data_IF_785422347451
#
_entry.id   IF_785422347451
#
_cell.length_a   1.000
_cell.length_b   1.000
_cell.length_c   1.000
_cell.angle_alpha   90.00
_cell.angle_beta   90.00
_cell.angle_gamma   90.00
#
_symmetry.space_group_name_H-M   'P 1'
#
loop_
_entity.id
_entity.type
_entity.pdbx_description
1 polymer ?
#
# COMPACT_ATOMS: atom_id res chain seq x y z
N UNK A 1 -23.48 19.52 13.40
CA UNK A 1 -22.88 18.84 12.79
C UNK A 1 -22.36 18.83 12.24
N UNK A 2 -21.83 19.53 10.82
CA UNK A 2 -21.63 19.84 10.04
C UNK A 2 -19.74 20.58 10.37
N UNK A 3 -19.81 21.34 11.24
CA UNK A 3 -18.27 21.80 11.76
C UNK A 3 -17.24 20.30 12.31
N UNK A 4 -17.89 19.72 12.98
CA UNK A 4 -17.22 18.19 13.16
C UNK A 4 -16.63 17.45 12.07
N UNK A 5 -17.62 17.24 11.47
CA UNK A 5 -17.51 16.37 10.21
C UNK A 5 -16.47 17.03 9.13
N UNK A 6 -16.51 18.10 8.72
CA UNK A 6 -15.51 18.88 8.29
C UNK A 6 -14.13 18.98 9.15
N UNK A 7 -14.10 19.46 10.29
CA UNK A 7 -12.71 19.76 11.05
C UNK A 7 -11.87 17.90 11.49
N UNK A 8 -12.38 16.95 11.53
CA UNK A 8 -12.05 15.64 11.36
C UNK A 8 -11.91 14.45 10.42
N UNK A 9 -13.02 14.82 9.97
CA UNK A 9 -13.01 13.56 8.90
C UNK A 9 -13.19 13.86 7.44
N UNK A 10 -13.17 15.84 6.96
CA UNK A 10 -12.75 15.94 5.73
C UNK A 10 -11.45 16.78 5.41
N UNK A 11 -11.21 17.80 6.51
CA UNK A 11 -10.22 18.37 6.90
C UNK A 11 -8.38 17.35 6.62
N UNK A 12 -7.50 17.77 6.30
CA UNK A 12 -6.32 17.24 6.36
C UNK A 12 -5.73 17.14 7.66
N UNK A 13 -5.56 16.51 8.38
CA UNK A 13 -4.91 16.24 9.35
C UNK A 13 -3.37 16.86 10.02
N UNK A 14 -3.26 17.07 10.55
CA UNK A 14 -1.41 17.51 10.64
C UNK A 14 -0.76 16.13 10.69
N UNK A 15 0.25 16.21 9.56
CA UNK A 15 0.88 14.98 9.44
C UNK A 15 1.47 14.46 10.60
N UNK A 16 2.16 15.37 11.64
CA UNK A 16 2.73 14.70 12.44
C UNK A 16 1.54 13.62 13.11
N UNK A 17 0.35 14.58 13.67
CA UNK A 17 -0.59 13.59 14.42
C UNK A 17 -0.92 11.97 13.97
N UNK A 18 -1.36 12.21 12.81
CA UNK A 18 -1.44 10.76 11.82
C UNK A 18 -0.24 9.99 12.21
N UNK A 19 1.00 10.51 12.12
CA UNK A 19 2.03 9.54 12.37
C UNK A 19 2.17 9.24 13.71
N UNK A 20 2.08 10.04 14.61
CA UNK A 20 2.29 9.91 16.16
C UNK A 20 0.94 8.68 16.40
N UNK A 21 -0.49 8.71 15.95
CA UNK A 21 -1.65 8.15 16.11
C UNK A 21 -1.01 6.52 15.37
N UNK A 22 -0.65 6.92 14.40
CA UNK A 22 -0.33 5.53 13.37
C UNK A 22 1.05 4.31 14.22
N UNK A 23 1.78 5.48 15.05
CA UNK A 23 2.84 4.86 15.80
C UNK A 23 2.04 4.17 16.78
N UNK A 24 1.62 4.25 17.76
CA UNK A 24 0.75 4.01 19.02
C UNK A 24 0.31 3.04 18.91
N UNK A 25 -0.55 2.98 17.62
CA UNK A 25 -1.44 1.80 16.82
C UNK A 25 -0.83 0.89 16.36
N UNK A 26 0.72 1.00 15.93
CA UNK A 26 1.44 -0.07 15.56
C UNK A 26 2.38 -0.85 16.83
N UNK A 27 2.63 0.24 17.89
CA UNK A 27 3.10 -0.38 18.84
C UNK A 27 2.03 -1.09 20.22
N UNK A 28 0.85 -0.74 19.95
CA UNK A 28 -0.16 -1.80 20.26
C UNK A 28 -0.80 -3.29 19.64
N UNK A 29 -0.50 -3.16 17.87
CA UNK A 29 -0.63 -3.95 17.69
C UNK A 29 0.10 -5.19 17.66
N UNK A 30 1.27 -4.41 17.58
CA UNK A 30 2.50 -5.34 18.02
C UNK A 30 2.88 -6.57 18.99
N UNK A 31 2.50 -5.80 20.21
CA UNK A 31 2.25 -5.94 21.95
C UNK A 31 0.87 -7.16 21.81
N UNK A 32 -0.14 -6.83 21.16
CA UNK A 32 -1.66 -7.84 21.26
C UNK A 32 -0.48 -9.35 20.59
N UNK A 33 -0.67 -8.58 19.18
CA UNK A 33 -0.08 -10.18 18.29
C UNK A 33 0.98 -10.56 18.04
N UNK A 34 2.25 -10.16 18.66
CA UNK A 34 3.76 -10.21 18.44
C UNK A 34 4.50 -10.23 16.84
N UNK A 35 3.38 -9.42 16.20
CA UNK A 35 3.72 -9.67 14.72
C UNK A 35 3.87 -8.07 14.01
N UNK A 36 5.04 -8.23 12.93
CA UNK A 36 5.05 -6.68 12.28
C UNK A 36 3.68 -6.16 11.40
N UNK A 37 3.47 -5.27 11.28
CA UNK A 37 2.26 -4.93 10.74
C UNK A 37 2.44 -4.84 8.83
N UNK A 38 2.64 -6.16 8.82
CA UNK A 38 2.67 -6.47 7.60
C UNK A 38 1.42 -6.92 5.94
N UNK A 39 1.66 -6.56 4.87
CA UNK A 39 0.37 -7.04 4.28
C UNK A 39 0.88 -7.38 2.93
N UNK A 40 2.77 -7.93 2.73
CA UNK A 40 3.09 -8.74 1.81
C UNK A 40 2.97 -9.93 1.89
N UNK A 41 2.55 -10.54 3.12
CA UNK A 41 2.68 -12.02 3.46
C UNK A 41 1.42 -12.53 2.70
N UNK A 42 -0.09 -11.68 3.17
CA UNK A 42 -1.45 -12.25 2.93
C UNK A 42 -1.48 -12.06 1.34
N UNK A 43 -0.82 -11.00 1.04
CA UNK A 43 -1.07 -10.65 -1.00
C UNK A 43 -0.04 -11.47 -1.63
N UNK A 44 1.14 -12.45 -0.89
CA UNK A 44 1.63 -13.67 -1.66
C UNK A 44 0.63 -14.68 -1.82
N UNK A 45 0.38 -15.12 -0.98
CA UNK A 45 -0.64 -15.63 -0.79
C UNK A 45 -2.29 -15.73 -1.51
N UNK A 46 -2.57 -14.68 -1.69
CA UNK A 46 -3.48 -14.51 -2.93
C UNK A 46 -2.82 -14.56 -4.20
N UNK A 47 -1.93 -14.33 -4.29
CA UNK A 47 -1.18 -14.40 -5.25
C UNK A 47 -0.82 -15.96 -6.08
N UNK A 48 -0.38 -16.64 -5.16
CA UNK A 48 -0.46 -18.05 -4.97
C UNK A 48 -1.41 -19.06 -5.29
N UNK A 49 -2.95 -18.94 -4.08
CA UNK A 49 -4.16 -19.42 -4.96
C UNK A 49 -4.83 -18.48 -6.07
N UNK A 50 -4.47 -17.58 -6.63
CA UNK A 50 -4.52 -17.16 -8.04
C UNK A 50 -3.75 -18.33 -9.26
N UNK A 51 -2.66 -18.52 -8.87
CA UNK A 51 -1.65 -18.80 -9.99
C UNK A 51 -2.18 -20.42 -9.65
N UNK A 52 -2.85 -21.19 -8.54
CA UNK A 52 -3.13 -22.57 -8.46
C UNK A 52 -4.63 -22.61 -9.48
N UNK A 53 -5.04 -21.61 -9.04
CA UNK A 53 -6.69 -22.12 -9.83
C UNK A 53 -6.04 -21.63 -11.69
N UNK A 54 -5.07 -21.03 -12.12
CA UNK A 54 -4.68 -21.30 -13.39
C UNK A 54 -4.21 -22.57 -13.31
N UNK A 55 -3.83 -23.68 -12.97
CA UNK A 55 -3.55 -24.73 -12.84
C UNK A 55 -1.69 -25.38 -12.89
N UNK A 56 -0.96 -24.08 -11.73
CA UNK A 56 0.39 -23.90 -11.63
C UNK A 56 0.51 -24.70 -10.14
N UNK A 57 1.05 -25.65 -10.13
CA UNK A 57 1.48 -26.83 -9.24
C UNK A 57 2.76 -25.55 -8.32
N UNK A 58 2.13 -24.96 -7.13
CA UNK A 58 2.98 -24.23 -6.12
C UNK A 58 3.70 -24.99 -5.54
N UNK A 59 3.70 -26.39 -5.37
CA UNK A 59 4.36 -27.03 -4.20
C UNK A 59 6.17 -27.36 -4.21
N UNK A 60 6.67 -27.11 -5.78
CA UNK A 60 7.87 -26.96 -5.95
C UNK A 60 8.79 -25.61 -5.35
N UNK A 61 7.72 -24.65 -5.19
CA UNK A 61 8.49 -23.30 -4.75
C UNK A 61 8.82 -23.29 -3.18
N UNK A 62 9.67 -23.52 -2.92
CA UNK A 62 9.88 -23.18 -1.54
C UNK A 62 9.67 -21.85 -0.89
N UNK A 63 9.48 -20.69 -1.28
CA UNK A 63 8.72 -19.90 -0.94
C UNK A 63 7.55 -19.78 -0.51
N UNK A 64 6.75 -20.63 -1.00
CA UNK A 64 5.05 -20.93 -0.91
C UNK A 64 5.09 -21.78 0.61
N UNK A 65 5.91 -22.34 0.56
CA UNK A 65 5.84 -23.70 1.17
C UNK A 65 6.62 -22.64 2.76
N UNK A 66 7.68 -21.52 2.97
CA UNK A 66 7.67 -20.95 3.56
C UNK A 66 5.75 -19.96 4.63
N UNK A 67 5.99 -19.24 3.72
CA UNK A 67 4.64 -18.71 3.14
C UNK A 67 3.17 -19.52 4.33
N UNK A 68 3.29 -20.58 3.90
CA UNK A 68 2.31 -21.61 4.26
C UNK A 68 0.94 -21.41 3.96
N UNK A 69 0.71 -22.16 2.68
CA UNK A 69 -0.50 -21.69 1.77
C UNK A 69 -1.92 -22.33 2.98
N UNK A 70 -1.74 -23.08 4.04
CA UNK A 70 -2.95 -24.03 4.55
C UNK A 70 -3.36 -22.62 5.46
N UNK A 71 -4.82 -22.33 4.88
CA UNK A 71 -5.53 -21.44 5.65
C UNK A 71 -6.28 -20.88 5.35
N UNK A 72 -7.07 -20.07 5.61
CA UNK A 72 -7.90 -18.91 4.96
C UNK A 72 -7.52 -17.28 5.74
N UNK A 73 -7.96 -16.58 4.89
CA UNK A 73 -6.99 -15.13 5.05
C UNK A 73 -7.99 -14.96 6.49
N UNK A 74 -9.14 -15.21 6.95
CA UNK A 74 -9.71 -15.32 8.30
C UNK A 74 -9.41 -15.69 9.43
N UNK A 75 -8.23 -17.03 9.24
CA UNK A 75 -7.68 -18.19 10.36
C UNK A 75 -6.24 -17.17 10.64
N UNK A 76 -6.12 -16.24 10.11
CA UNK A 76 -4.61 -15.57 10.75
C UNK A 76 -4.75 -14.31 10.40
N UNK A 77 -4.25 -13.42 11.76
CA UNK A 77 -4.32 -12.59 12.16
C UNK A 77 -4.04 -11.49 11.05
N UNK A 78 -2.77 -11.97 10.05
CA UNK A 78 -2.75 -10.70 8.67
C UNK A 78 -3.68 -10.80 7.90
N UNK A 79 -4.67 -11.74 8.01
CA UNK A 79 -5.61 -11.83 6.63
C UNK A 79 -6.65 -10.93 7.41
N UNK A 80 -7.22 -11.01 8.49
CA UNK A 80 -8.41 -10.56 9.14
C UNK A 80 -7.57 -8.66 9.32
N UNK A 81 -6.22 -8.78 9.63
CA UNK A 81 -5.73 -7.26 9.52
C UNK A 81 -6.00 -6.44 8.04
N UNK A 82 -5.76 -7.26 6.94
CA UNK A 82 -5.79 -6.46 5.35
C UNK A 82 -7.04 -6.42 5.01
N UNK A 83 -8.16 -7.55 5.53
CA UNK A 83 -9.60 -7.14 5.32
C UNK A 83 -10.19 -5.65 6.48
N UNK A 84 -9.19 -6.03 7.77
CA UNK A 84 -9.71 -4.96 8.83
C UNK A 84 -9.39 -3.36 8.15
N UNK A 85 -7.89 -3.46 7.34
CA UNK A 85 -7.57 -1.86 7.04
C UNK A 85 -8.32 -1.61 5.48
N UNK A 86 -9.01 -2.70 4.48
CA UNK A 86 -9.77 -2.15 3.45
C UNK A 86 -10.99 -1.92 4.03
N UNK A 87 -11.45 -1.93 4.91
CA UNK A 87 -13.36 -1.86 5.15
C UNK A 87 -12.95 -0.57 5.92
N UNK A 88 -11.63 -0.34 7.06
CA UNK A 88 -11.42 1.51 7.80
C UNK A 88 -11.43 1.92 6.76
N UNK A 89 -10.64 1.88 5.83
CA UNK A 89 -10.60 3.26 4.74
C UNK A 89 -11.52 2.83 3.53
N UNK A 90 -12.23 1.69 3.87
CA UNK A 90 -13.68 2.27 2.71
C UNK A 90 -14.48 3.35 3.12
N UNK A 91 -14.81 2.56 5.01
CA UNK A 91 -15.54 3.82 5.80
C UNK A 91 -15.46 5.13 5.97
N UNK A 92 -13.90 5.25 6.01
CA UNK A 92 -13.47 6.67 6.19
C UNK A 92 -13.34 7.57 5.19
N UNK A 93 -13.30 6.99 3.90
CA UNK A 93 -13.77 7.57 2.36
C UNK A 93 -14.76 7.75 2.18
N UNK A 94 -16.35 7.33 2.57
CA UNK A 94 -17.37 7.39 2.82
C UNK A 94 -17.88 8.04 3.69
N UNK A 95 -17.38 8.17 4.71
CA UNK A 95 -17.62 9.23 5.89
C UNK A 95 -17.11 10.08 5.32
N UNK A 96 -15.96 10.52 4.57
CA UNK A 96 -15.02 11.99 4.18
C UNK A 96 -16.39 12.47 2.64
N UNK A 97 -17.38 11.84 2.40
CA UNK A 97 -17.63 11.76 0.81
C UNK A 97 -16.74 11.86 -0.12
N UNK A 98 -15.49 11.33 -0.41
CA UNK A 98 -14.25 12.13 -0.88
C UNK A 98 -14.33 10.25 -2.38
N UNK A 99 -15.37 9.33 -2.08
CA UNK A 99 -15.00 8.61 -3.04
C UNK A 99 -15.43 8.55 -4.22
N UNK A 100 -14.48 8.99 -4.95
CA UNK A 100 -14.76 9.06 -6.97
C UNK A 100 -14.30 8.19 -7.22
N UNK A 101 -14.93 7.47 -8.53
CA UNK A 101 -14.03 6.93 -9.95
C UNK A 101 -13.29 7.60 -10.53
N UNK A 102 -11.99 7.48 -10.59
CA UNK A 102 -11.38 8.56 -11.71
C UNK A 102 -10.49 7.49 -12.43
N UNK A 103 -10.66 7.71 -14.06
CA UNK A 103 -10.06 7.09 -14.77
C UNK A 103 -8.62 7.61 -15.47
N UNK A 104 -7.92 6.88 -15.46
CA UNK A 104 -6.56 7.62 -16.16
C UNK A 104 -6.84 8.11 -17.04
N UNK A 105 -6.28 9.19 -17.43
CA UNK A 105 -6.09 10.29 -18.38
C UNK A 105 -4.77 10.33 -19.52
N UNK A 106 -4.32 9.21 -19.20
CA UNK A 106 -3.47 9.23 -20.18
C UNK A 106 -3.13 7.46 -19.90
N UNK A 107 -2.85 7.00 -21.12
CA UNK A 107 -2.02 5.45 -21.23
C UNK A 107 -0.44 5.57 -20.73
N UNK A 108 0.08 6.77 -20.97
CA UNK A 108 1.50 6.55 -20.20
C UNK A 108 0.96 6.00 -18.80
N UNK A 109 0.17 6.88 -17.90
CA UNK A 109 -0.02 6.73 -17.10
C UNK A 109 -0.50 5.22 -16.28
N UNK A 110 -1.41 4.18 -17.21
CA UNK A 110 -1.69 3.16 -16.78
C UNK A 110 -0.42 2.00 -17.03
N UNK A 111 0.66 2.43 -18.32
CA UNK A 111 1.99 1.84 -18.22
C UNK A 111 2.86 1.76 -17.08
N UNK A 112 3.22 3.46 -16.61
CA UNK A 112 3.44 3.34 -15.28
C UNK A 112 3.34 2.87 -14.44
N UNK A 113 1.40 2.70 -14.43
CA UNK A 113 1.38 1.87 -12.96
C UNK A 113 1.37 0.23 -12.81
N UNK A 114 1.36 -0.31 -14.28
CA UNK A 114 1.64 -1.80 -14.29
C UNK A 114 2.97 -2.34 -14.26
N UNK A 115 4.28 -1.12 -15.05
CA UNK A 115 5.52 -1.57 -14.37
C UNK A 115 6.15 -1.34 -13.10
N UNK A 116 5.38 -0.02 -12.93
CA UNK A 116 5.65 0.47 -11.77
C UNK A 116 5.41 -0.41 -10.56
N UNK A 117 4.08 -1.28 -10.74
CA UNK A 117 3.54 -2.02 -9.88
C UNK A 117 4.33 -3.72 -9.63
N UNK A 118 4.54 -3.83 -11.17
CA UNK A 118 5.18 -5.31 -11.17
C UNK A 118 6.77 -4.92 -10.33
N UNK A 119 7.65 -4.14 -10.58
CA UNK A 119 8.90 -3.29 -10.21
C UNK A 119 8.45 -3.76 -8.34
N UNK A 120 8.23 -2.49 -8.08
CA UNK A 120 7.39 -2.75 -6.71
C UNK A 120 7.01 -4.09 -5.54
N UNK A 121 6.40 -5.14 -6.64
CA UNK A 121 6.28 -6.28 -6.37
C UNK A 121 7.16 -7.34 -5.92
N UNK A 122 7.71 -7.21 -7.29
CA UNK A 122 9.57 -8.20 -7.26
C UNK A 122 10.07 -7.45 -6.22
N UNK A 123 10.75 -5.94 -5.68
CA UNK A 123 11.52 -5.19 -4.59
C UNK A 123 10.91 -5.98 -3.41
N UNK A 124 9.33 -6.12 -2.74
CA UNK A 124 8.81 -6.06 -2.02
C UNK A 124 9.41 -7.97 -1.57
N UNK A 125 9.16 -8.80 -2.72
CA UNK A 125 9.78 -10.16 -2.38
C UNK A 125 10.72 -10.53 -2.18
N UNK A 126 12.18 -9.64 -2.92
CA UNK A 126 13.62 -10.03 -2.31
C UNK A 126 13.57 -9.28 -1.26
N UNK A 127 13.23 -8.36 -0.58
CA UNK A 127 13.25 -7.51 0.67
C UNK A 127 12.38 -8.20 1.70
N UNK A 128 11.70 -9.58 1.27
CA UNK A 128 11.02 -10.16 2.67
C UNK A 128 10.21 -8.93 3.12
N UNK A 129 9.68 -7.88 3.03
CA UNK A 129 8.54 -6.66 2.99
C UNK A 129 8.28 -5.63 2.39
N UNK A 130 7.78 -4.96 3.22
CA UNK A 130 6.89 -4.05 2.21
C UNK A 130 7.24 -2.16 3.36
N UNK A 131 7.14 -1.03 2.56
CA UNK A 131 7.35 0.18 3.48
C UNK A 131 6.40 -0.27 4.58
N UNK A 132 5.53 -0.91 4.87
CA UNK A 132 5.03 -0.54 6.42
C UNK A 132 5.54 -1.62 7.55
N UNK A 133 5.86 -2.85 7.07
CA UNK A 133 6.66 -3.70 7.68
C UNK A 133 7.91 -3.51 7.93
N UNK A 134 8.75 -3.25 6.90
CA UNK A 134 10.40 -2.92 6.95
C UNK A 134 10.82 -0.98 7.31
N UNK A 135 10.19 -0.27 6.51
CA UNK A 135 10.60 0.94 7.24
C UNK A 135 9.67 1.67 8.30
N UNK A 136 8.66 1.37 8.27
CA UNK A 136 7.50 1.81 9.70
C UNK A 136 7.27 1.43 11.06
N UNK A 137 7.18 -0.27 10.61
CA UNK A 137 7.62 -0.89 12.09
C UNK A 137 8.88 -1.44 12.60
N UNK A 138 9.79 -2.06 11.14
CA UNK A 138 11.26 -2.12 11.07
C UNK A 138 12.38 -1.20 12.01
N UNK A 139 12.41 -0.01 11.31
CA UNK A 139 12.60 0.61 11.78
C UNK A 139 12.87 1.33 12.98
N UNK A 140 11.92 1.23 14.30
CA UNK A 140 12.20 1.38 15.40
C UNK A 140 13.06 0.19 15.73
N UNK A 141 12.77 -1.09 15.79
CA UNK A 141 13.27 -2.30 16.08
C UNK A 141 14.97 -2.14 15.68
N UNK A 142 15.60 -1.22 15.24
CA UNK A 142 16.70 -1.13 15.18
C UNK A 142 17.61 -1.99 14.28
N UNK A 143 16.93 -2.66 13.19
CA UNK A 143 17.61 -3.60 12.58
C UNK A 143 18.03 -3.55 11.53
N UNK A 144 19.83 -3.92 11.52
CA UNK A 144 20.41 -3.42 10.67
C UNK A 144 20.06 -3.98 8.88
N UNK A 145 18.87 -4.76 8.62
CA UNK A 145 17.86 -5.31 7.10
C UNK A 145 17.13 -4.08 6.72
N UNK A 146 16.15 -3.32 8.21
CA UNK A 146 15.63 -2.45 8.26
C UNK A 146 15.82 -1.03 7.25
N UNK A 147 17.02 -0.74 7.85
CA UNK A 147 17.93 0.19 7.90
C UNK A 147 18.62 0.07 6.42
N UNK A 148 19.55 -1.00 6.25
CA UNK A 148 19.34 -1.01 4.59
C UNK A 148 18.42 -0.75 3.42
N UNK A 149 17.30 -1.75 3.93
CA UNK A 149 15.92 -1.74 3.03
C UNK A 149 15.77 0.55 2.70
N UNK A 150 15.54 0.84 4.16
CA UNK A 150 15.04 2.46 3.95
C UNK A 150 16.04 3.56 2.96
N UNK A 151 17.30 2.69 3.40
CA UNK A 151 18.38 3.73 2.27
C UNK A 151 17.94 3.38 0.62
N UNK A 152 18.02 1.83 0.39
CA UNK A 152 17.83 1.42 -0.79
C UNK A 152 16.07 2.13 -1.53
N UNK A 153 15.33 1.71 -0.73
CA UNK A 153 13.90 2.25 -1.07
C UNK A 153 14.04 3.68 -1.20
N UNK A 154 14.42 4.78 -0.39
CA UNK A 154 14.84 6.10 -0.64
C UNK A 154 15.47 6.20 -1.93
N UNK A 155 16.41 5.73 -2.00
CA UNK A 155 17.39 5.89 -3.54
C UNK A 155 17.21 5.37 -4.49
N UNK A 156 15.47 4.21 -4.69
CA UNK A 156 14.77 3.62 -5.87
C UNK A 156 13.63 4.80 -5.86
N UNK A 157 13.00 5.13 -4.95
CA UNK A 157 11.92 6.28 -5.04
C UNK A 157 12.67 7.69 -5.89
N UNK A 158 13.22 8.06 -5.18
CA UNK A 158 14.41 9.06 -6.21
C UNK A 158 14.75 9.13 -7.66
N UNK A 159 15.23 8.06 -8.00
CA UNK A 159 15.48 7.65 -9.41
C UNK A 159 14.51 7.17 -10.05
N UNK A 160 13.07 6.66 -9.16
CA UNK A 160 11.76 5.83 -10.06
C UNK A 160 11.13 7.56 -10.38
N UNK A 161 11.19 8.66 -9.73
CA UNK A 161 10.79 10.33 -9.66
C UNK A 161 11.46 10.58 -10.80
N UNK A 162 12.68 10.79 -10.60
CA UNK A 162 13.61 11.22 -11.62
C UNK A 162 13.03 10.86 -13.28
N UNK A 163 13.38 9.49 -13.63
CA UNK A 163 12.76 8.57 -14.37
C UNK A 163 11.26 9.08 -14.89
N UNK A 164 10.45 8.64 -14.18
CA UNK A 164 9.59 9.41 -14.50
C UNK A 164 9.15 11.15 -15.00
N UNK A 165 9.78 12.04 -14.00
CA UNK A 165 9.76 12.95 -14.66
C UNK A 165 10.33 13.53 -16.24
N UNK A 166 10.96 12.77 -16.67
CA UNK A 166 11.45 12.77 -18.30
C UNK A 166 10.71 13.12 -19.03
N UNK A 167 11.10 14.22 -20.42
CA UNK A 167 10.07 14.42 -21.37
C UNK A 167 8.79 13.04 -21.82
N UNK A 168 9.56 12.10 -21.89
CA UNK A 168 9.06 10.85 -22.50
C UNK A 168 8.00 10.44 -21.65
N UNK A 169 7.94 10.41 -20.48
CA UNK A 169 7.29 9.80 -19.59
C UNK A 169 6.29 10.71 -18.99
N UNK A 170 6.47 12.13 -19.34
CA UNK A 170 4.88 13.09 -19.17
C UNK A 170 3.69 12.51 -19.19
N UNK A 171 3.31 12.57 -18.27
CA UNK A 171 1.43 12.65 -19.05
C UNK A 171 1.43 13.88 -20.22
N UNK A 172 0.94 13.77 -21.62
CA UNK A 172 0.48 14.56 -22.18
C UNK A 172 -0.50 15.27 -21.75
N UNK A 173 -0.89 15.49 -20.29
CA UNK A 173 -2.59 15.82 -19.84
C UNK A 173 -2.87 17.35 -20.12
N UNK A 174 -3.96 17.08 -21.21
CA UNK A 174 -4.39 18.46 -21.61
C UNK A 174 -5.35 19.35 -19.76
N UNK A 175 -5.17 19.97 -19.69
CA UNK A 175 -4.95 20.91 -18.48
C UNK A 175 -6.48 21.89 -18.89
N UNK A 176 -7.34 21.54 -18.72
CA UNK A 176 -9.24 21.84 -18.58
C UNK A 176 -9.15 22.97 -17.31
N UNK A 177 -9.81 23.93 -17.59
CA UNK A 177 -9.82 25.29 -16.64
C UNK A 177 -11.50 24.52 -15.93
N UNK A 178 -11.02 24.18 -14.50
CA UNK A 178 -12.31 24.51 -13.60
C UNK A 178 -13.29 25.00 -13.99
N UNK A 179 -14.23 25.01 -14.69
CA UNK A 179 -15.67 26.16 -14.58
C UNK A 179 -17.02 25.33 -13.69
N UNK A 180 -17.62 26.07 -13.19
CA UNK A 180 -18.98 25.63 -12.79
C UNK A 180 -19.72 24.38 -13.32
N UNK A 181 -19.63 24.64 -14.81
CA UNK A 181 -20.30 23.21 -15.39
C UNK A 181 -19.05 21.89 -15.57
N UNK A 182 -17.80 22.23 -15.19
CA UNK A 182 -16.89 21.02 -15.63
C UNK A 182 -16.71 20.38 -14.03
N UNK A 183 -17.26 20.99 -13.02
CA UNK A 183 -17.41 20.70 -11.53
C UNK A 183 -16.91 19.24 -11.34
N UNK A 184 -16.12 18.88 -10.99
CA UNK A 184 -16.14 17.37 -10.94
C UNK A 184 -16.95 17.24 -9.49
N UNK A 185 -18.35 16.68 -9.63
CA UNK A 185 -19.33 16.31 -8.48
C UNK A 185 -18.75 15.63 -7.57
#
# INVERSE_FOLDING_TARGET
MNSFKQKYLINFWDNSRSMIALGILSAVYFGIFGGVWAVTGEMTRWGGEFLELLGMNLDGYSYYQKQNLNGTPLTRTDGIMLIGMFIGCLVAALLANKVKFRLPASNIRIFQAIVGGILSGYGARLAFGCNLANFFTGLPYFSLHTWLFTVFMVLGIYLGVKICNTSFFKPKAKLERVNKENLPL
#
